data_IF_898159999130
#
_entry.id   IF_898159999130
#
_cell.length_a   1.000
_cell.length_b   1.000
_cell.length_c   1.000
_cell.angle_alpha   90.00
_cell.angle_beta   90.00
_cell.angle_gamma   90.00
#
_symmetry.space_group_name_H-M   'P 1'
#
loop_
_entity.id
_entity.type
_entity.pdbx_description
1 polymer ?
#
# COMPACT_ATOMS: atom_id res chain seq x y z
N UNK A 1 -17.66 -15.11 -1.46
CA UNK A 1 -16.83 -14.14 -1.78
C UNK A 1 -15.70 -14.50 -2.05
N UNK A 2 -14.96 -15.94 -1.68
CA UNK A 2 -13.85 -16.74 -1.64
C UNK A 2 -13.97 -17.09 -3.17
N UNK A 3 -14.48 -17.90 -3.57
CA UNK A 3 -14.58 -18.08 -5.70
C UNK A 3 -14.42 -17.26 -6.21
N UNK A 4 -15.53 -15.95 -6.11
CA UNK A 4 -15.46 -14.90 -6.93
C UNK A 4 -13.62 -14.52 -6.72
N UNK A 5 -13.23 -13.96 -5.74
CA UNK A 5 -11.73 -14.03 -5.22
C UNK A 5 -10.82 -14.88 -6.30
N UNK A 6 -11.25 -15.97 -5.78
CA UNK A 6 -10.34 -16.54 -6.83
C UNK A 6 -9.88 -17.01 -8.54
N UNK A 7 -12.08 -16.23 -8.85
CA UNK A 7 -12.29 -16.27 -10.04
C UNK A 7 -11.62 -15.10 -11.02
N UNK A 8 -11.47 -14.09 -10.18
CA UNK A 8 -10.76 -12.71 -10.64
C UNK A 8 -9.23 -13.26 -10.53
N UNK A 9 -8.43 -14.23 -9.46
CA UNK A 9 -7.25 -14.32 -9.05
C UNK A 9 -6.75 -14.88 -10.40
N UNK A 10 -7.45 -16.24 -11.09
CA UNK A 10 -6.71 -16.70 -12.28
C UNK A 10 -7.51 -16.11 -13.77
N UNK A 11 -8.53 -15.31 -13.19
CA UNK A 11 -8.65 -14.67 -15.27
C UNK A 11 -7.49 -13.66 -15.23
N UNK A 12 -7.44 -12.70 -14.34
CA UNK A 12 -6.95 -11.24 -14.46
C UNK A 12 -5.52 -11.62 -13.89
N UNK A 13 -4.95 -12.77 -13.33
CA UNK A 13 -3.48 -12.33 -12.59
C UNK A 13 -3.06 -13.92 -12.79
N UNK A 14 -3.81 -14.46 -13.70
CA UNK A 14 -2.93 -16.23 -14.35
C UNK A 14 -2.68 -17.20 -13.09
N UNK A 15 -2.95 -16.33 -11.56
CA UNK A 15 -2.50 -17.13 -10.47
C UNK A 15 -3.16 -18.38 -9.86
N UNK A 16 -3.14 -19.56 -10.21
CA UNK A 16 -3.69 -20.90 -9.48
C UNK A 16 -3.50 -20.63 -8.06
N UNK A 17 -4.61 -20.66 -7.11
CA UNK A 17 -4.83 -20.83 -5.86
C UNK A 17 -4.93 -22.02 -5.49
N UNK A 18 -4.17 -22.25 -4.33
CA UNK A 18 -4.42 -23.79 -3.77
C UNK A 18 -4.69 -23.41 -2.11
N UNK A 19 -4.69 -22.21 -1.66
CA UNK A 19 -5.60 -22.28 -0.38
C UNK A 19 -5.41 -20.34 -0.39
N UNK A 20 -6.91 -20.07 -0.34
CA UNK A 20 -7.36 -18.84 0.33
C UNK A 20 -7.86 -18.42 2.03
N UNK A 21 -6.94 -17.99 2.51
CA UNK A 21 -7.48 -18.10 4.24
C UNK A 21 -8.00 -16.29 4.48
N UNK A 22 -8.80 -15.81 4.55
CA UNK A 22 -9.15 -14.83 5.06
C UNK A 22 -8.30 -14.70 6.81
N UNK A 23 -7.73 -12.86 6.48
CA UNK A 23 -7.03 -12.76 7.71
C UNK A 23 -7.34 -11.55 8.52
N UNK A 24 -7.31 -11.68 9.81
CA UNK A 24 -7.76 -10.63 10.00
C UNK A 24 -7.06 -9.27 10.14
N UNK A 25 -7.52 -7.71 10.54
CA UNK A 25 -6.99 -7.08 10.48
C UNK A 25 -6.89 -5.49 8.93
N UNK A 26 -8.00 -5.92 8.08
CA UNK A 26 -9.09 -5.20 7.52
C UNK A 26 -9.57 -4.27 8.27
N UNK A 27 -10.25 -3.17 7.60
CA UNK A 27 -11.25 -2.41 8.26
C UNK A 27 -12.40 -2.75 8.34
N UNK A 28 -12.67 -3.51 7.82
CA UNK A 28 -13.54 -4.98 7.36
C UNK A 28 -13.01 -6.54 7.84
N UNK A 29 -13.70 -7.39 8.13
CA UNK A 29 -13.23 -8.87 8.36
C UNK A 29 -13.16 -9.18 6.57
N UNK A 30 -13.63 -8.78 5.63
CA UNK A 30 -13.44 -9.87 4.43
C UNK A 30 -12.91 -9.18 3.07
N UNK A 31 -11.54 -8.16 3.65
CA UNK A 31 -11.32 -7.36 3.27
C UNK A 31 -9.41 -7.96 3.17
N UNK A 32 -9.18 -8.55 3.63
CA UNK A 32 -7.35 -9.29 3.50
C UNK A 32 -7.50 -10.84 3.49
N UNK A 33 -6.59 -11.20 2.68
CA UNK A 33 -6.78 -12.66 2.42
C UNK A 33 -5.46 -13.05 2.57
N UNK A 34 -4.81 -13.89 2.53
CA UNK A 34 -3.51 -14.85 2.09
C UNK A 34 -3.59 -15.57 1.33
N UNK A 35 -3.21 -15.92 -0.11
CA UNK A 35 -3.52 -16.26 -0.71
C UNK A 35 -1.92 -17.60 -0.68
N UNK A 36 -2.06 -18.91 -1.08
CA UNK A 36 -0.87 -19.38 -1.58
C UNK A 36 -1.41 -20.31 -2.65
N UNK A 37 -0.25 -20.11 -3.52
CA UNK A 37 -0.13 -20.72 -4.70
C UNK A 37 0.06 -21.82 -4.89
N UNK A 38 -0.34 -22.82 -6.07
CA UNK A 38 0.12 -24.17 -6.22
C UNK A 38 1.52 -24.02 -6.28
N UNK A 39 2.41 -22.98 -6.45
CA UNK A 39 3.69 -23.33 -6.27
C UNK A 39 4.36 -22.54 -5.13
N UNK A 40 3.61 -22.99 -4.38
CA UNK A 40 3.99 -22.56 -2.53
C UNK A 40 4.12 -21.23 -3.05
N UNK A 41 4.16 -20.11 -3.62
CA UNK A 41 4.18 -18.80 -3.56
C UNK A 41 2.83 -17.61 -2.64
N UNK A 42 3.45 -17.04 -1.57
CA UNK A 42 2.45 -16.65 -0.87
C UNK A 42 2.59 -15.13 -1.68
N UNK A 43 0.94 -13.96 -1.58
CA UNK A 43 0.65 -12.96 -1.92
C UNK A 43 -0.65 -12.71 -0.98
N UNK A 44 -0.70 -11.34 -0.39
CA UNK A 44 -2.16 -11.01 -0.23
C UNK A 44 -2.39 -10.34 -0.92
N UNK A 45 -4.25 -10.50 -0.69
CA UNK A 45 -4.99 -9.97 -1.51
C UNK A 45 -5.89 -8.57 -0.60
N UNK A 46 -5.96 -7.81 -0.69
CA UNK A 46 -6.39 -6.77 -1.10
C UNK A 46 -7.97 -6.42 -1.40
N UNK A 47 -9.24 -6.70 -0.66
CA UNK A 47 -10.29 -6.39 -1.25
C UNK A 47 -11.13 -5.13 -0.88
N UNK A 48 -11.12 -4.27 -1.25
CA UNK A 48 -11.50 -2.74 -0.24
C UNK A 48 -12.50 -1.92 -0.61
N UNK A 49 -13.29 -1.57 -0.05
CA UNK A 49 -14.08 -0.23 -0.75
C UNK A 49 -13.06 1.11 -0.17
N UNK A 50 -13.11 1.89 -1.51
CA UNK A 50 -12.74 3.08 -1.21
C UNK A 50 -13.13 4.34 -1.62
N UNK A 51 -13.31 5.05 -0.74
CA UNK A 51 -14.37 6.52 -1.15
C UNK A 51 -13.64 7.70 -1.60
N UNK A 52 -12.67 7.91 -2.12
CA UNK A 52 -11.51 8.92 -2.79
C UNK A 52 -11.64 8.22 -4.18
N UNK A 53 -11.22 9.66 -4.95
CA UNK A 53 -11.00 9.11 -6.74
C UNK A 53 -9.68 7.71 -6.83
N UNK A 54 -10.46 7.10 -8.17
CA UNK A 54 -9.50 6.09 -8.59
C UNK A 54 -8.46 5.98 -8.72
N UNK A 55 -7.91 7.56 -9.04
CA UNK A 55 -6.54 8.21 -9.63
C UNK A 55 -5.95 8.52 -8.14
N UNK A 56 -6.24 8.50 -7.21
CA UNK A 56 -5.53 8.71 -5.59
C UNK A 56 -5.09 7.38 -5.20
N UNK A 57 -6.34 6.22 -5.53
CA UNK A 57 -5.68 4.87 -5.12
C UNK A 57 -4.81 4.30 -6.18
N UNK A 58 -4.51 4.73 -7.77
CA UNK A 58 -3.65 4.23 -8.17
C UNK A 58 -2.36 4.69 -8.28
N UNK A 59 -2.05 6.32 -7.33
CA UNK A 59 -1.22 6.83 -6.85
C UNK A 59 -0.60 6.29 -5.93
N UNK A 60 -1.05 5.90 -5.37
CA UNK A 60 -1.08 5.09 -3.53
C UNK A 60 -0.13 4.02 -4.14
N UNK A 61 -0.77 3.01 -5.02
CA UNK A 61 -0.20 1.95 -5.20
C UNK A 61 1.15 1.93 -6.25
N UNK A 62 1.12 2.76 -7.25
CA UNK A 62 2.34 3.17 -8.32
C UNK A 62 3.38 3.70 -7.04
N UNK A 63 3.07 4.50 -5.94
CA UNK A 63 4.16 5.33 -5.20
C UNK A 63 4.61 3.73 -4.46
N UNK A 64 3.92 2.84 -3.71
CA UNK A 64 4.70 1.61 -2.96
C UNK A 64 5.42 0.54 -3.83
N UNK A 65 4.95 0.57 -5.20
CA UNK A 65 6.39 0.02 -6.31
C UNK A 65 7.09 0.48 -6.04
N UNK A 66 7.06 2.31 -6.48
CA UNK A 66 8.54 3.00 -6.67
C UNK A 66 9.21 2.68 -5.13
N UNK A 67 8.99 2.65 -3.81
CA UNK A 67 9.30 2.62 -2.46
C UNK A 67 10.23 1.33 -2.92
N UNK A 68 9.63 0.05 -3.15
CA UNK A 68 10.25 -1.03 -2.96
C UNK A 68 10.93 -1.22 -4.54
N UNK A 69 11.05 -0.72 -5.35
CA UNK A 69 11.87 -1.04 -6.69
C UNK A 69 13.12 0.16 -6.52
N UNK A 70 12.78 1.46 -6.29
CA UNK A 70 13.69 2.21 -6.57
C UNK A 70 14.83 3.02 -5.09
N UNK A 71 13.81 2.60 -3.86
CA UNK A 71 14.32 3.15 -2.63
C UNK A 71 14.96 1.40 -1.68
N UNK A 72 14.58 0.47 -2.69
CA UNK A 72 14.52 -0.87 -1.80
C UNK A 72 14.01 -0.92 -0.45
N UNK A 73 13.39 -0.20 -0.30
CA UNK A 73 12.28 -0.08 0.94
C UNK A 73 11.62 -1.43 1.29
N UNK A 74 11.26 -1.78 2.51
CA UNK A 74 10.81 -3.27 3.05
C UNK A 74 9.30 -3.10 3.23
N UNK A 75 8.61 -2.77 2.08
CA UNK A 75 7.25 -2.79 1.26
C UNK A 75 6.80 -3.96 0.71
N UNK A 76 5.49 -4.17 0.85
CA UNK A 76 5.06 -5.01 0.33
C UNK A 76 5.49 -4.56 -1.25
N UNK A 77 5.21 -5.44 -2.76
CA UNK A 77 5.34 -4.89 -4.26
C UNK A 77 4.36 -5.46 -4.54
N UNK A 78 3.65 -4.25 -5.22
CA UNK A 78 1.90 -4.40 -5.89
C UNK A 78 2.25 -5.21 -7.29
N UNK A 79 1.34 -6.81 -7.24
CA UNK A 79 1.58 -7.17 -8.46
C UNK A 79 0.48 -6.47 -9.60
N UNK A 80 0.85 -6.64 -10.73
CA UNK A 80 0.12 -5.76 -11.81
C UNK A 80 -0.84 -7.33 -12.48
N UNK A 81 -1.98 -7.19 -12.56
CA UNK A 81 -2.74 -7.72 -13.51
C UNK A 81 -1.76 -8.29 -14.77
N UNK A 82 -2.49 -9.17 -15.55
CA UNK A 82 -2.05 -9.55 -16.87
C UNK A 82 -2.27 -8.39 -18.17
N UNK A 83 -2.92 -7.52 -17.72
CA UNK A 83 -3.58 -5.96 -18.59
C UNK A 83 -2.62 -5.25 -17.95
N UNK A 84 -1.70 -5.21 -16.90
CA UNK A 84 -0.94 -4.40 -16.46
C UNK A 84 -1.40 -3.01 -15.68
N UNK A 85 -2.80 -3.66 -14.66
CA UNK A 85 -3.51 -3.26 -14.14
C UNK A 85 -2.89 -2.90 -12.68
N UNK A 86 -3.07 -2.15 -11.65
CA UNK A 86 -2.72 -2.28 -10.12
C UNK A 86 -3.59 -2.42 -9.39
N UNK A 87 -4.55 -2.66 -9.49
CA UNK A 87 -6.19 -3.32 -9.54
C UNK A 87 -7.34 -3.63 -10.25
N UNK A 88 -8.02 -4.59 -9.68
CA UNK A 88 -9.48 -4.80 -10.65
C UNK A 88 -10.47 -3.85 -9.78
N UNK A 89 -11.40 -3.58 -10.43
CA UNK A 89 -12.92 -2.72 -9.97
C UNK A 89 -13.92 -4.32 -10.05
N UNK A 90 -14.29 -4.34 -8.39
CA UNK A 90 -14.96 -5.47 -8.78
C UNK A 90 -16.42 -5.68 -8.00
N UNK A 91 -17.74 -5.15 -7.64
CA UNK A 91 -18.68 -5.03 -6.99
C UNK A 91 -18.63 -3.83 -5.93
N UNK A 92 -18.19 -2.87 -6.73
CA UNK A 92 -17.72 -1.51 -6.26
C UNK A 92 -16.96 -1.67 -5.22
N UNK A 93 -15.67 -2.29 -5.01
CA UNK A 93 -14.86 -2.55 -4.37
C UNK A 93 -13.31 -2.71 -5.49
N UNK A 94 -12.17 -2.56 -4.80
CA UNK A 94 -11.15 -2.60 -5.83
C UNK A 94 -10.77 -3.97 -4.90
N UNK A 95 -9.76 -5.21 -5.75
CA UNK A 95 -8.92 -5.98 -5.61
C UNK A 95 -7.72 -5.94 -5.98
N UNK A 96 -6.54 -5.73 -5.25
CA UNK A 96 -5.14 -5.82 -5.71
C UNK A 96 -4.36 -6.86 -4.92
N UNK A 97 -3.63 -6.99 -5.41
CA UNK A 97 -2.32 -8.40 -4.91
C UNK A 97 -0.73 -7.41 -4.88
N UNK A 98 -0.58 -8.22 -3.49
CA UNK A 98 0.85 -7.47 -2.98
C UNK A 98 1.70 -8.50 -2.22
N UNK A 99 2.78 -8.74 -2.72
CA UNK A 99 3.95 -9.91 -2.22
C UNK A 99 4.04 -10.25 -0.48
N UNK A 100 3.75 -11.29 -0.09
CA UNK A 100 3.55 -11.79 1.09
C UNK A 100 5.06 -10.65 1.95
N UNK A 101 4.88 -10.16 3.10
CA UNK A 101 6.22 -10.12 3.92
C UNK A 101 5.96 -11.05 4.58
N UNK A 102 7.53 -11.80 5.27
CA UNK A 102 7.89 -12.93 5.97
C UNK A 102 8.14 -11.80 6.99
N UNK A 103 7.17 -11.59 8.15
CA UNK A 103 7.80 -10.55 9.33
C UNK A 103 7.16 -11.59 10.88
N UNK A 104 7.86 -10.91 11.74
CA UNK A 104 7.25 -11.27 13.45
C UNK A 104 6.21 -9.72 13.46
N UNK A 105 5.18 -10.00 14.13
CA UNK A 105 4.68 -8.63 14.97
C UNK A 105 5.67 -8.08 16.01
N UNK A 106 5.64 -6.37 15.98
CA UNK A 106 6.72 -6.15 16.92
C UNK A 106 5.74 -5.89 18.26
N UNK A 107 5.88 -6.98 19.28
CA UNK A 107 5.00 -6.56 20.47
C UNK A 107 6.27 -5.14 21.18
N UNK A 108 4.78 -4.86 22.27
CA UNK A 108 5.71 -3.93 22.70
C UNK A 108 7.07 -4.52 23.73
N UNK A 109 6.98 -5.98 24.04
CA UNK A 109 8.02 -6.46 24.74
C UNK A 109 9.79 -6.97 24.16
N UNK A 110 9.14 -6.86 22.81
CA UNK A 110 10.14 -6.95 21.77
C UNK A 110 10.82 -5.27 21.41
N UNK A 111 10.13 -4.23 21.31
CA UNK A 111 10.51 -3.05 21.40
C UNK A 111 11.37 -2.88 22.28
N UNK A 112 11.21 -3.19 23.49
CA UNK A 112 11.74 -2.33 24.95
C UNK A 112 13.18 -3.20 25.08
N UNK A 113 12.85 -4.72 24.92
CA UNK A 113 14.29 -5.57 24.54
C UNK A 113 15.07 -5.10 23.79
N UNK A 114 14.96 -4.87 22.15
CA UNK A 114 15.68 -4.39 21.15
C UNK A 114 15.44 -3.25 20.76
N UNK A 115 16.05 -1.83 21.09
CA UNK A 115 16.34 -0.55 21.41
C UNK A 115 16.29 -0.12 19.78
N UNK A 116 16.88 -1.09 19.06
CA UNK A 116 17.23 -1.20 17.66
C UNK A 116 15.97 -0.76 16.44
N UNK A 117 15.39 -1.36 17.15
CA UNK A 117 13.92 -1.30 15.86
C UNK A 117 13.06 0.28 16.27
N UNK A 118 13.99 0.89 17.08
CA UNK A 118 13.33 2.38 17.12
C UNK A 118 14.03 3.08 15.92
N UNK A 119 15.59 2.91 16.36
CA UNK A 119 16.58 3.18 15.42
C UNK A 119 16.16 2.90 13.33
N UNK A 120 15.98 1.57 13.17
CA UNK A 120 15.30 1.36 12.47
C UNK A 120 14.11 1.80 11.48
N UNK A 121 13.28 2.01 12.47
CA UNK A 121 11.84 2.51 12.25
C UNK A 121 12.08 4.24 12.16
N UNK A 122 13.02 4.92 12.98
CA UNK A 122 13.43 6.40 12.52
C UNK A 122 14.05 6.51 11.25
N UNK A 123 14.98 5.84 10.48
CA UNK A 123 15.60 5.58 9.64
C UNK A 123 14.74 5.19 7.92
N UNK A 124 13.67 4.26 8.17
CA UNK A 124 12.63 4.06 7.50
C UNK A 124 11.49 5.15 7.03
N UNK A 125 11.21 5.93 8.35
CA UNK A 125 10.83 6.75 7.74
C UNK A 125 11.19 7.92 7.25
N UNK A 126 12.42 8.43 7.40
CA UNK A 126 13.10 9.22 7.08
C UNK A 126 13.47 8.78 5.50
N UNK A 127 13.79 8.00 5.20
CA UNK A 127 13.60 7.17 3.86
C UNK A 127 12.48 7.37 2.95
N UNK A 128 11.35 7.39 4.26
CA UNK A 128 9.91 7.00 3.37
C UNK A 128 9.78 8.71 3.03
N UNK A 129 9.99 9.67 4.01
CA UNK A 129 9.88 11.23 3.71
C UNK A 129 10.68 11.66 2.70
N UNK A 130 11.73 11.20 2.38
CA UNK A 130 12.70 11.49 0.84
C UNK A 130 12.04 11.01 -0.05
N UNK A 131 11.68 9.85 -0.02
CA UNK A 131 11.00 8.94 -1.53
C UNK A 131 9.51 10.24 -1.61
N UNK A 132 8.93 10.28 -0.95
CA UNK A 132 7.49 11.18 -1.12
C UNK A 132 7.88 12.26 -1.45
N UNK A 133 8.69 13.02 -1.04
CA UNK A 133 9.22 14.85 -1.69
C UNK A 133 9.73 14.37 -3.00
N UNK A 134 10.30 13.40 -3.47
CA UNK A 134 10.83 13.02 -4.92
C UNK A 134 9.74 12.49 -5.99
N UNK A 135 8.96 12.13 -5.21
CA UNK A 135 7.79 11.38 -6.00
C UNK A 135 6.62 12.41 -6.14
N UNK A 136 6.37 13.34 -5.23
CA UNK A 136 5.46 14.61 -5.36
C UNK A 136 6.17 15.31 -6.58
N UNK A 137 7.05 15.86 -6.43
CA UNK A 137 7.74 16.66 -7.23
C UNK A 137 7.50 16.20 -8.94
N UNK A 138 7.74 14.70 -8.83
CA UNK A 138 8.04 14.13 -10.09
C UNK A 138 6.37 14.07 -10.52
N UNK A 139 5.12 13.70 -9.83
CA UNK A 139 3.79 13.88 -10.14
C UNK A 139 3.34 15.14 -10.55
N UNK A 140 3.89 16.33 -9.90
CA UNK A 140 3.31 17.45 -9.70
C UNK A 140 4.42 18.44 -11.12
N UNK A 141 5.38 17.74 -12.32
CA UNK A 141 5.57 18.40 -13.43
C UNK A 141 4.53 18.38 -14.27
N UNK A 142 3.55 18.18 -14.51
CA UNK A 142 2.31 18.55 -15.19
C UNK A 142 1.33 19.12 -14.40
N UNK A 143 1.24 19.48 -13.01
CA UNK A 143 -0.34 20.37 -12.74
C UNK A 143 0.66 21.42 -11.56
N UNK A 144 0.15 22.50 -12.48
CA UNK A 144 0.56 23.34 -11.66
C UNK A 144 0.60 23.85 -10.12
N UNK A 145 1.59 24.14 -9.63
CA UNK A 145 2.61 23.71 -8.07
C UNK A 145 1.67 25.16 -7.53
N UNK A 146 0.16 25.32 -7.50
CA UNK A 146 -0.21 26.48 -7.16
C UNK A 146 -0.68 26.46 -5.85
N UNK A 147 -1.35 24.77 -5.32
CA UNK A 147 -2.66 24.99 -3.79
C UNK A 147 -2.03 24.26 -2.84
N UNK A 148 -1.30 24.15 -2.84
CA UNK A 148 -0.84 23.55 -1.25
C UNK A 148 0.40 24.63 -0.27
N UNK A 149 0.91 25.25 -0.82
CA UNK A 149 2.03 25.91 -0.38
C UNK A 149 1.42 27.39 0.00
N UNK A 150 0.85 27.70 -0.58
CA UNK A 150 0.86 29.49 -0.60
C UNK A 150 -0.72 29.82 0.05
N UNK A 151 -1.64 28.79 0.16
CA UNK A 151 -2.87 28.76 0.94
C UNK A 151 -2.77 28.37 2.40
N UNK A 152 -2.19 26.98 2.27
CA UNK A 152 -1.25 26.75 3.54
C UNK A 152 -1.06 27.31 4.56
N UNK A 153 0.17 27.49 4.00
CA UNK A 153 0.64 28.81 5.03
C UNK A 153 0.25 30.34 5.47
N UNK A 154 -0.65 30.49 4.29
CA UNK A 154 -1.52 32.10 4.39
C UNK A 154 -2.74 31.51 5.54
N UNK A 155 -2.90 30.52 5.40
CA UNK A 155 -4.29 30.04 6.17
C UNK A 155 -3.50 29.38 8.08
N UNK A 156 -2.69 29.54 8.19
CA UNK A 156 -1.71 29.35 9.35
C UNK A 156 -1.75 31.04 10.23
N UNK A 157 -3.02 31.60 10.43
CA UNK A 157 -3.23 32.95 11.43
C UNK A 157 -2.61 32.57 12.71
N UNK A 158 -1.25 32.57 12.71
CA UNK A 158 -1.27 32.64 14.11
C UNK A 158 -1.76 34.08 14.81
N UNK A 159 -2.60 33.44 15.54
CA UNK A 159 -2.89 34.32 16.28
C UNK A 159 -1.67 34.78 17.36
N UNK A 160 -1.37 35.81 17.34
CA UNK A 160 -0.47 36.75 18.28
C UNK A 160 -1.24 36.87 19.24
N UNK A 161 -1.02 35.50 20.39
CA UNK A 161 -0.89 35.52 21.80
C UNK A 161 0.01 36.81 22.62
N UNK A 162 -0.59 37.98 22.60
CA UNK A 162 0.02 39.22 23.34
C UNK A 162 0.36 38.33 24.91
#
# INVERSE_FOLDING_TARGET
MEDRIKNILINEYKLNVEKLNCLEGGYRTDETYLIITNDKIKYVVKYIEYNHSVKYLQTILEFENILHDLYKYPCPNIIHSNNKQLFIIDNNRYLFIQTFIQGTELTKDIIEKKPIYLYKMGSLLAQLRIASIDYSLNIHLNEEEQELTDQWWNKQNFNNID
#
